data_IF_414666448913
#
_entry.id   IF_414666448913
#
_cell.length_a   1.000
_cell.length_b   1.000
_cell.length_c   1.000
_cell.angle_alpha   90.00
_cell.angle_beta   90.00
_cell.angle_gamma   90.00
#
_symmetry.space_group_name_H-M   'P 1'
#
loop_
_entity.id
_entity.type
_entity.pdbx_description
1 polymer ?
#
# COMPACT_ATOMS: atom_id res chain seq x y z
N UNK A 1 -16.59 12.62 9.30
CA UNK A 1 -15.47 12.49 10.44
C UNK A 1 -13.67 12.15 9.45
N UNK A 2 -12.91 12.51 9.98
CA UNK A 2 -11.44 12.13 9.26
C UNK A 2 -10.93 10.46 10.70
N UNK A 3 -10.26 9.30 10.61
CA UNK A 3 -9.69 8.47 11.09
C UNK A 3 -8.22 8.71 10.58
N UNK A 4 -7.75 8.10 11.84
CA UNK A 4 -6.09 8.14 11.07
C UNK A 4 -5.67 6.37 11.43
N UNK A 5 -5.07 5.92 10.58
CA UNK A 5 -4.48 4.54 11.00
C UNK A 5 -2.83 4.49 11.20
N UNK A 6 -1.99 3.80 11.58
CA UNK A 6 -0.85 2.99 11.76
C UNK A 6 -1.18 2.22 11.75
N UNK A 7 0.02 1.24 10.72
CA UNK A 7 -0.35 -0.28 10.62
C UNK A 7 1.79 -0.20 11.22
N UNK A 8 1.75 -1.16 12.17
CA UNK A 8 3.28 -1.06 12.56
C UNK A 8 3.70 -3.18 12.67
N UNK A 9 4.62 -3.03 12.06
CA UNK A 9 5.36 -4.56 11.96
C UNK A 9 6.69 -4.82 12.65
N UNK A 10 7.05 -5.72 13.09
CA UNK A 10 8.26 -6.36 13.32
C UNK A 10 9.08 -6.41 12.48
N UNK A 11 8.61 -6.54 10.96
CA UNK A 11 9.18 -7.10 9.87
C UNK A 11 9.44 -5.49 9.34
N UNK A 12 11.01 -5.48 8.91
CA UNK A 12 11.82 -4.38 7.93
C UNK A 12 11.41 -4.10 6.61
N UNK A 13 10.59 -5.12 5.95
CA UNK A 13 10.28 -5.00 4.56
C UNK A 13 9.30 -3.92 3.94
N UNK A 14 9.84 -3.47 2.93
CA UNK A 14 8.75 -1.94 2.90
C UNK A 14 9.17 -2.37 1.01
N UNK A 15 8.95 -3.65 0.42
CA UNK A 15 8.87 -3.64 -0.86
C UNK A 15 6.99 -3.68 -1.19
N UNK A 16 6.44 -4.10 -2.48
CA UNK A 16 5.04 -4.35 -2.59
C UNK A 16 4.96 -4.97 -2.00
N UNK A 17 5.10 -6.30 -1.30
CA UNK A 17 4.22 -7.36 -0.78
C UNK A 17 4.13 -7.04 0.80
N UNK A 18 5.19 -6.21 1.58
CA UNK A 18 5.08 -5.87 2.13
C UNK A 18 3.85 -4.46 2.19
N UNK A 19 3.93 -3.41 1.36
CA UNK A 19 2.83 -2.80 1.43
C UNK A 19 1.29 -3.41 1.54
N UNK A 20 1.55 -4.08 0.06
CA UNK A 20 0.05 -5.06 0.08
C UNK A 20 -0.47 -5.21 1.26
N UNK A 21 0.29 -5.99 2.38
CA UNK A 21 -0.23 -6.52 3.63
C UNK A 21 -0.37 -5.30 4.69
N UNK A 22 0.08 -4.87 4.40
CA UNK A 22 0.32 -2.92 5.29
C UNK A 22 -1.36 -2.40 5.32
N UNK A 23 -1.42 -2.41 3.66
CA UNK A 23 -3.17 -1.91 3.04
C UNK A 23 -4.22 -3.04 3.54
N UNK A 24 -3.88 -3.95 3.18
CA UNK A 24 -4.90 -5.06 3.42
C UNK A 24 -5.29 -4.93 5.02
N UNK A 25 -4.43 -4.99 5.79
CA UNK A 25 -5.32 -4.53 7.50
C UNK A 25 -6.00 -3.43 7.54
N UNK A 26 -5.43 -2.18 6.99
CA UNK A 26 -6.33 -0.97 7.01
C UNK A 26 -7.28 -1.15 6.66
N UNK A 27 -7.49 -1.65 4.86
CA UNK A 27 -8.65 -1.44 4.41
C UNK A 27 -9.77 -2.60 4.85
N UNK A 28 -9.33 -4.03 5.01
CA UNK A 28 -10.21 -4.61 5.99
C UNK A 28 -10.83 -4.05 7.11
N UNK A 29 -9.95 -3.50 7.80
CA UNK A 29 -10.55 -2.33 9.27
C UNK A 29 -11.27 -1.20 8.93
N UNK A 30 -10.98 -0.68 7.40
CA UNK A 30 -12.21 0.73 6.94
C UNK A 30 -13.64 -0.07 6.85
N UNK A 31 -13.50 -1.45 6.45
CA UNK A 31 -14.81 -1.92 5.27
C UNK A 31 -15.20 -2.69 6.71
N UNK A 32 -14.50 -3.34 7.86
CA UNK A 32 -15.66 -3.68 9.11
C UNK A 32 -16.12 -2.17 9.58
N UNK A 33 -15.51 -1.13 10.18
CA UNK A 33 -15.75 -0.49 11.33
C UNK A 33 -16.66 1.25 10.44
N UNK A 34 -16.06 1.55 9.31
CA UNK A 34 -16.42 2.41 8.78
C UNK A 34 -17.46 2.84 7.57
N UNK A 35 -16.95 1.80 6.75
CA UNK A 35 -17.73 1.54 5.25
C UNK A 35 -17.77 0.37 4.91
N UNK A 36 -18.86 -0.50 5.10
CA UNK A 36 -19.13 -1.51 5.15
C UNK A 36 -19.32 -1.97 3.68
N UNK A 37 -20.03 -0.92 3.03
CA UNK A 37 -20.51 -0.83 1.22
C UNK A 37 -19.75 -0.37 0.66
N UNK A 38 -18.21 -0.93 0.64
CA UNK A 38 -16.71 -0.10 0.23
C UNK A 38 -16.61 -0.22 -1.29
N UNK A 39 -17.23 0.74 -1.94
CA UNK A 39 -17.46 0.76 -3.54
C UNK A 39 -16.16 1.40 -4.37
N UNK A 40 -15.54 2.25 -3.56
CA UNK A 40 -14.27 3.12 -4.10
C UNK A 40 -13.35 2.98 -3.26
N UNK A 41 -12.18 3.41 -3.90
CA UNK A 41 -10.99 3.75 -3.20
C UNK A 41 -9.89 4.09 -4.15
N UNK A 42 -9.68 5.44 -3.34
CA UNK A 42 -8.51 6.84 -3.81
C UNK A 42 -7.34 6.73 -2.77
N UNK A 43 -6.16 5.94 -3.58
CA UNK A 43 -4.87 6.45 -3.01
C UNK A 43 -3.88 7.39 -3.42
N UNK A 44 -3.49 7.81 -2.89
CA UNK A 44 -2.79 9.09 -2.72
C UNK A 44 -1.43 8.74 -2.00
N UNK A 45 -0.34 8.80 -2.75
CA UNK A 45 1.34 8.97 -2.70
C UNK A 45 2.33 8.85 -2.98
N UNK A 46 3.24 9.44 -2.05
CA UNK A 46 4.50 9.18 -3.04
C UNK A 46 4.87 7.92 -4.52
N UNK A 47 5.76 9.14 -4.89
CA UNK A 47 6.53 7.86 -6.47
C UNK A 47 7.22 6.91 -5.91
N UNK A 48 8.16 6.99 -5.07
CA UNK A 48 8.68 5.99 -5.04
C UNK A 48 9.12 4.71 -5.70
N UNK A 49 9.58 3.99 -6.86
CA UNK A 49 9.79 2.99 -7.51
C UNK A 49 9.34 1.64 -6.84
N UNK A 50 10.26 1.69 -5.66
CA UNK A 50 10.85 0.48 -4.73
C UNK A 50 9.59 0.32 -4.19
N UNK A 51 8.43 0.74 -4.01
CA UNK A 51 7.39 0.34 -3.00
C UNK A 51 6.07 1.01 -3.81
N UNK A 52 6.00 1.87 -4.20
CA UNK A 52 4.48 1.96 -5.30
C UNK A 52 4.03 2.49 -6.27
N UNK A 53 5.11 2.82 -6.94
CA UNK A 53 4.77 2.95 -8.69
C UNK A 53 6.17 2.11 -9.09
N UNK A 54 5.51 0.85 -9.41
CA UNK A 54 6.08 -0.30 -9.98
C UNK A 54 5.35 -1.32 -10.47
N UNK A 55 5.75 -2.58 -11.40
CA UNK A 55 4.91 -2.98 -11.96
C UNK A 55 4.02 -4.26 -11.15
N UNK A 56 5.15 -4.78 -9.72
CA UNK A 56 4.69 -5.60 -8.81
C UNK A 56 3.43 -4.82 -8.32
N UNK A 57 3.70 -3.65 -7.69
CA UNK A 57 2.19 -2.92 -7.39
C UNK A 57 1.07 -2.50 -8.40
N UNK A 58 1.72 -2.72 -9.30
CA UNK A 58 0.36 -2.25 -10.58
C UNK A 58 -0.62 -3.84 -10.15
N UNK A 59 0.21 -4.81 -10.12
CA UNK A 59 -0.47 -6.11 -10.32
C UNK A 59 -1.02 -6.25 -8.73
N UNK A 60 -0.59 -5.91 -8.05
CA UNK A 60 -1.05 -6.26 -6.54
C UNK A 60 -2.31 -5.12 -6.31
N UNK A 61 -2.21 -4.05 -6.86
CA UNK A 61 -3.12 -3.38 -6.99
C UNK A 61 -4.44 -3.89 -7.76
N UNK A 62 -4.85 -4.20 -8.81
CA UNK A 62 -5.35 -4.86 -9.74
C UNK A 62 -5.84 -6.31 -9.01
N UNK A 63 -5.20 -7.20 -9.40
CA UNK A 63 -5.31 -8.51 -8.90
C UNK A 63 -5.45 -9.20 -7.54
N UNK A 64 -4.81 -8.07 -6.79
CA UNK A 64 -4.99 -8.37 -5.33
C UNK A 64 -6.12 -7.99 -4.23
N UNK A 65 -5.68 -6.46 -4.27
CA UNK A 65 -6.15 -5.31 -3.34
C UNK A 65 -7.75 -5.09 -4.07
N UNK A 66 -8.05 -4.78 -4.81
CA UNK A 66 -9.37 -4.27 -5.49
C UNK A 66 -10.16 -5.63 -5.96
N UNK A 67 -9.49 -7.18 -6.21
CA UNK A 67 -10.34 -8.29 -5.96
C UNK A 67 -10.90 -8.73 -4.25
N UNK A 68 -9.68 -8.79 -3.29
CA UNK A 68 -10.13 -8.47 -2.27
C UNK A 68 -10.87 -7.97 -1.64
N UNK A 69 -11.16 -6.65 -1.98
CA UNK A 69 -12.08 -5.51 -1.31
C UNK A 69 -13.46 -5.39 -2.11
N UNK A 70 -13.57 -6.06 -2.88
CA UNK A 70 -14.98 -6.45 -4.20
C UNK A 70 -15.36 -4.79 -4.13
N UNK A 71 -14.10 -4.20 -4.91
CA UNK A 71 -14.43 -2.25 -4.88
C UNK A 71 -14.89 -2.20 -6.41
N UNK A 72 -15.86 -1.27 -7.15
CA UNK A 72 -16.22 -1.75 -8.03
C UNK A 72 -15.01 -0.55 -8.86
N UNK A 73 -14.39 0.60 -8.35
CA UNK A 73 -13.21 1.00 -8.77
C UNK A 73 -11.95 1.40 -7.63
N UNK A 74 -10.89 1.76 -8.43
CA UNK A 74 -9.84 2.27 -7.66
C UNK A 74 -8.83 3.06 -8.23
N UNK A 75 -8.45 4.05 -7.64
CA UNK A 75 -7.57 5.03 -8.47
C UNK A 75 -6.37 5.33 -7.45
N UNK A 76 -5.03 5.18 -8.08
CA UNK A 76 -3.67 4.96 -7.65
C UNK A 76 -3.53 6.97 -7.89
N UNK A 77 -3.58 8.00 -7.34
CA UNK A 77 -2.47 9.02 -7.44
C UNK A 77 -1.07 9.00 -7.03
N UNK A 78 0.02 9.26 -7.61
CA UNK A 78 1.27 10.03 -7.32
C UNK A 78 1.85 11.29 -7.14
N UNK A 79 1.82 11.60 -5.72
CA UNK A 79 2.55 13.25 -6.34
C UNK A 79 3.99 13.06 -6.83
N UNK A 80 4.31 14.56 -7.13
CA UNK A 80 5.40 14.69 -7.60
C UNK A 80 7.14 15.34 -6.97
N UNK A 81 7.95 14.80 -7.38
CA UNK A 81 9.17 14.51 -6.63
C UNK A 81 9.38 16.15 -5.83
N UNK A 82 10.02 16.24 -4.27
CA UNK A 82 9.67 17.07 -3.77
C UNK A 82 8.20 18.17 -3.08
N UNK A 83 7.35 17.34 -3.24
CA UNK A 83 5.68 17.26 -2.75
C UNK A 83 6.13 17.78 -1.19
N UNK A 84 7.05 17.45 -0.32
CA UNK A 84 6.79 17.75 0.69
C UNK A 84 6.60 16.40 2.05
N UNK A 85 6.16 16.67 3.00
CA UNK A 85 5.99 15.89 3.85
C UNK A 85 3.78 15.75 3.50
N UNK A 86 3.78 14.53 3.95
CA UNK A 86 1.69 14.23 3.67
C UNK A 86 1.29 13.88 4.89
N UNK A 87 0.14 13.67 4.85
CA UNK A 87 -0.92 13.79 5.99
C UNK A 87 -0.19 11.57 6.90
N UNK A 88 0.66 10.76 6.06
CA UNK A 88 1.07 9.91 6.75
C UNK A 88 2.10 10.17 7.33
N UNK A 89 3.08 11.33 6.86
CA UNK A 89 4.12 11.99 7.57
C UNK A 89 3.66 12.22 9.33
N UNK A 90 2.47 12.89 8.79
CA UNK A 90 2.03 13.63 10.60
C UNK A 90 1.96 12.55 11.65
N UNK A 91 1.19 11.52 11.28
CA UNK A 91 0.52 10.25 12.18
C UNK A 91 2.33 9.66 12.28
N UNK A 92 2.96 9.22 11.60
CA UNK A 92 4.22 8.65 12.10
C UNK A 92 4.72 9.81 13.00
N UNK A 93 4.96 10.74 12.55
CA UNK A 93 5.76 11.49 13.49
C UNK A 93 5.14 11.96 14.58
N UNK A 94 3.52 11.88 14.73
CA UNK A 94 2.91 11.79 16.09
C UNK A 94 3.66 10.66 16.82
N UNK A 95 3.41 9.20 16.65
CA UNK A 95 3.65 8.34 17.17
C UNK A 95 5.35 8.21 17.77
N UNK A 96 6.02 8.78 16.54
CA UNK A 96 7.42 8.96 17.00
C UNK A 96 8.11 10.05 18.18
N UNK A 97 7.19 10.85 18.13
CA UNK A 97 7.12 11.70 19.31
C UNK A 97 6.58 11.23 20.59
N UNK A 98 5.45 10.62 20.56
CA UNK A 98 5.21 10.07 21.52
C UNK A 98 5.96 8.82 22.35
N UNK A 99 6.65 7.88 21.15
CA UNK A 99 7.78 6.59 21.96
C UNK A 99 8.49 7.94 22.40
N UNK A 100 9.36 8.58 21.59
CA UNK A 100 10.50 9.51 22.18
C UNK A 100 9.81 9.80 23.70
N UNK A 101 8.91 10.61 24.02
CA UNK A 101 8.52 11.22 25.07
C UNK A 101 8.26 9.82 26.15
N UNK A 102 8.49 9.05 26.32
CA UNK A 102 7.98 7.68 26.98
C UNK A 102 9.43 7.52 27.25
N UNK A 103 10.40 7.60 26.33
CA UNK A 103 11.95 7.32 26.84
C UNK A 103 12.36 8.81 27.84
N UNK A 104 12.05 9.61 26.98
CA UNK A 104 12.50 10.74 27.62
C UNK A 104 12.12 10.70 29.65
N UNK A 105 11.11 10.19 29.52
CA UNK A 105 10.62 10.04 30.95
C UNK A 105 10.90 8.52 31.74
N UNK A 106 11.79 7.77 31.22
CA UNK A 106 12.73 7.08 31.78
C UNK A 106 12.42 5.56 31.43
N UNK A 107 11.07 5.91 30.77
CA UNK A 107 10.36 4.24 30.02
C UNK A 107 11.11 3.61 28.96
N UNK A 108 11.94 2.56 29.52
CA UNK A 108 12.13 1.79 28.06
C UNK A 108 11.39 1.10 27.09
N UNK A 109 11.38 1.03 26.02
CA UNK A 109 10.98 0.66 25.05
C UNK A 109 11.85 -0.77 24.23
N UNK A 110 12.10 -1.88 25.07
CA UNK A 110 13.24 -2.69 24.32
C UNK A 110 12.20 -3.93 23.41
N UNK A 111 11.41 -3.80 22.68
CA UNK A 111 10.82 -4.51 21.75
C UNK A 111 9.66 -4.00 21.39
N UNK A 112 9.33 -4.57 20.05
CA UNK A 112 8.44 -4.02 19.21
C UNK A 112 6.97 -4.09 20.03
N UNK A 113 6.84 -5.31 20.59
CA UNK A 113 5.56 -5.72 21.82
C UNK A 113 5.03 -4.09 22.95
N UNK A 114 6.09 -3.95 23.47
CA UNK A 114 6.57 -2.65 24.58
C UNK A 114 6.01 -1.50 23.65
N UNK A 115 6.60 -1.54 22.86
CA UNK A 115 6.23 0.11 21.84
C UNK A 115 4.55 -0.11 21.53
N UNK A 116 4.25 -1.12 20.62
CA UNK A 116 2.91 -1.39 20.28
C UNK A 116 1.81 -0.88 20.93
N UNK A 117 2.08 -1.04 22.41
CA UNK A 117 1.05 -1.45 23.96
C UNK A 117 1.52 0.33 24.10
N UNK A 118 2.89 0.50 24.47
CA UNK A 118 2.72 2.31 25.16
C UNK A 118 1.56 2.90 23.77
N UNK A 119 1.97 2.86 23.00
CA UNK A 119 1.26 3.99 21.58
C UNK A 119 -0.05 3.65 21.84
N UNK A 120 -0.92 2.14 21.61
CA UNK A 120 -1.90 2.18 21.77
C UNK A 120 -2.81 3.02 22.61
N UNK A 121 -2.14 3.12 23.92
CA UNK A 121 -2.46 3.62 25.41
C UNK A 121 -2.82 4.99 25.21
N UNK A 122 -2.21 5.63 24.44
CA UNK A 122 -1.34 7.36 24.33
C UNK A 122 -2.22 7.96 22.92
N UNK A 123 -2.91 7.63 22.05
CA UNK A 123 -2.61 8.12 20.95
C UNK A 123 -4.63 7.76 20.62
N UNK A 124 -4.96 8.88 19.60
CA UNK A 124 -6.19 8.56 19.17
C UNK A 124 -6.34 7.31 17.58
N UNK A 125 -5.17 7.19 17.26
CA UNK A 125 -4.57 6.77 15.94
C UNK A 125 -4.73 5.38 16.10
N UNK A 126 -5.64 4.71 15.41
CA UNK A 126 -5.89 3.34 15.45
C UNK A 126 -4.43 2.22 14.67
N UNK A 127 -4.04 1.94 15.68
CA UNK A 127 -2.64 0.94 15.93
C UNK A 127 -2.88 -0.38 15.25
N UNK A 128 -3.04 -0.34 14.18
CA UNK A 128 -2.90 -2.49 13.84
C UNK A 128 -1.42 -2.44 13.30
N UNK A 129 -1.31 -4.07 13.45
CA UNK A 129 -0.23 -4.98 13.77
C UNK A 129 -0.08 -5.96 12.55
N UNK A 130 0.93 -5.91 11.60
CA UNK A 130 1.46 -6.69 10.65
C UNK A 130 2.47 -7.62 10.90
N UNK A 131 1.92 -8.79 10.67
CA UNK A 131 3.17 -10.03 11.05
C UNK A 131 4.03 -10.31 9.96
N UNK A 132 4.92 -10.86 10.17
CA UNK A 132 6.47 -11.82 8.37
C UNK A 132 4.86 -12.69 8.01
N UNK A 133 4.43 -13.39 8.84
CA UNK A 133 2.94 -14.43 7.61
C UNK A 133 2.63 -13.90 7.13
N UNK A 134 1.78 -12.41 7.37
CA UNK A 134 1.26 -11.65 6.51
C UNK A 134 1.58 -10.99 5.37
N UNK A 135 3.06 -10.71 5.27
CA UNK A 135 3.65 -10.69 4.24
C UNK A 135 3.65 -11.76 3.37
N UNK A 136 4.25 -12.81 4.34
CA UNK A 136 4.39 -14.09 3.01
C UNK A 136 3.16 -14.53 2.43
N UNK A 137 2.33 -14.33 2.75
CA UNK A 137 1.12 -14.29 2.25
C UNK A 137 1.15 -14.07 0.47
N UNK A 138 1.07 -12.73 1.00
CA UNK A 138 0.97 -11.85 -0.26
C UNK A 138 2.49 -12.29 -1.28
N UNK A 139 3.89 -12.66 -0.65
CA UNK A 139 5.04 -13.37 -1.97
C UNK A 139 4.41 -14.72 -2.49
N UNK A 140 3.05 -15.30 -1.87
CA UNK A 140 2.42 -16.30 -2.35
C UNK A 140 1.80 -16.33 -3.49
N UNK A 141 1.12 -15.24 -3.59
CA UNK A 141 0.72 -14.48 -4.97
C UNK A 141 0.92 -13.73 -6.01
N UNK A 142 2.25 -13.68 -5.39
CA UNK A 142 2.88 -12.58 -6.86
C UNK A 142 3.81 -13.65 -7.68
N UNK A 143 3.53 -13.48 -9.27
CA UNK A 143 3.92 -14.21 -10.24
C UNK A 143 5.36 -14.11 -10.17
N UNK A 144 6.16 -14.84 -10.90
CA UNK A 144 7.46 -14.76 -11.18
C UNK A 144 7.55 -13.49 -11.90
N UNK A 145 9.07 -13.14 -11.43
CA UNK A 145 9.37 -11.82 -12.32
C UNK A 145 9.73 -11.46 -13.78
N UNK A 146 9.92 -12.61 -14.24
CA UNK A 146 9.85 -12.86 -15.43
C UNK A 146 8.44 -12.30 -16.36
N UNK A 147 7.22 -13.08 -15.29
CA UNK A 147 5.81 -12.76 -16.25
C UNK A 147 5.87 -11.28 -16.15
N UNK A 148 6.11 -10.46 -15.29
CA UNK A 148 5.31 -9.04 -15.25
C UNK A 148 6.07 -7.78 -16.38
N UNK A 149 4.97 -7.85 -17.13
CA UNK A 149 5.38 -7.35 -18.28
C UNK A 149 5.47 -5.64 -17.93
N UNK A 150 6.61 -4.90 -17.86
CA UNK A 150 6.91 -3.55 -17.96
C UNK A 150 6.31 -2.55 -18.53
N UNK A 151 5.83 -1.29 -18.00
CA UNK A 151 5.23 -0.47 -18.86
C UNK A 151 5.72 0.59 -19.13
N UNK A 152 6.52 0.92 -20.39
CA UNK A 152 6.82 1.86 -21.14
C UNK A 152 7.12 3.12 -20.69
N UNK A 153 7.40 3.96 -19.52
CA UNK A 153 7.04 4.82 -19.33
C UNK A 153 6.16 5.12 -17.58
N UNK A 154 6.45 3.79 -17.42
CA UNK A 154 6.13 4.07 -15.40
C UNK A 154 6.52 4.99 -14.52
N UNK A 155 7.52 5.84 -15.25
CA UNK A 155 8.29 7.47 -14.32
C UNK A 155 7.71 8.46 -14.62
N UNK A 156 6.33 8.19 -15.84
CA UNK A 156 5.71 9.29 -16.44
C UNK A 156 4.24 9.21 -15.86
N UNK A 157 4.06 8.17 -15.35
CA UNK A 157 2.41 7.59 -14.65
C UNK A 157 2.09 9.03 -13.38
N UNK A 158 1.73 9.49 -13.19
CA UNK A 158 1.02 10.05 -11.93
C UNK A 158 -0.17 9.44 -11.45
N UNK A 159 -1.25 8.82 -12.32
CA UNK A 159 -2.28 8.37 -11.95
C UNK A 159 -2.96 6.67 -12.39
N UNK A 160 -3.00 6.04 -11.83
CA UNK A 160 -3.38 4.80 -12.44
C UNK A 160 -4.62 4.65 -11.76
N UNK A 161 -5.80 3.94 -13.15
CA UNK A 161 -7.36 3.85 -12.18
C UNK A 161 -7.50 1.96 -13.14
N UNK A 162 -7.97 2.01 -12.18
CA UNK A 162 -8.82 0.08 -11.93
C UNK A 162 -9.77 0.14 -11.83
N UNK A 163 -10.96 -0.89 -12.84
CA UNK A 163 -12.57 -0.43 -12.70
C UNK A 163 -12.80 -2.14 -12.69
N UNK A 164 -14.06 -2.89 -12.12
CA UNK A 164 -14.17 -3.83 -12.54
C UNK A 164 -14.95 -4.48 -13.91
N UNK A 165 -15.26 -2.33 -14.55
CA UNK A 165 -15.80 -2.54 -15.94
C UNK A 165 -14.61 -2.94 -16.94
N UNK A 166 -13.46 -3.03 -16.45
CA UNK A 166 -11.87 -2.77 -17.75
C UNK A 166 -11.30 -4.22 -17.15
N UNK A 167 -10.54 -5.00 -17.94
CA UNK A 167 -9.84 -5.95 -17.96
C UNK A 167 -8.32 -5.08 -17.83
N UNK A 168 -7.97 -4.07 -17.79
CA UNK A 168 -6.58 -3.19 -17.63
C UNK A 168 -6.72 -2.07 -16.90
N UNK A 169 -5.48 -1.84 -16.53
CA UNK A 169 -5.48 -0.19 -15.47
C UNK A 169 -5.35 0.16 -16.96
N UNK A 170 -5.67 1.73 -16.56
CA UNK A 170 -5.20 2.95 -17.53
C UNK A 170 -4.00 3.77 -16.48
N UNK A 171 -3.00 4.08 -17.60
CA UNK A 171 -1.92 4.80 -17.09
C UNK A 171 -2.17 6.18 -17.34
N UNK A 172 -1.87 7.04 -16.31
CA UNK A 172 -2.18 8.85 -17.03
C UNK A 172 -0.96 9.58 -16.20
N UNK A 173 -0.52 10.06 -17.18
CA UNK A 173 0.61 11.29 -16.95
C UNK A 173 0.11 12.39 -15.82
N UNK A 174 -1.00 12.91 -15.77
CA UNK A 174 -1.27 13.52 -14.43
C UNK A 174 -2.99 13.12 -14.22
N UNK A 175 -3.27 13.14 -12.67
CA UNK A 175 -4.77 12.75 -11.86
C UNK A 175 -5.38 13.50 -12.94
N UNK A 176 -6.56 12.82 -13.28
CA UNK A 176 -7.80 13.25 -14.30
C UNK A 176 -8.95 12.35 -13.24
N UNK A 177 -9.77 13.60 -12.55
CA UNK A 177 -10.97 13.45 -12.17
C UNK A 177 -12.51 13.79 -12.88
N UNK A 178 -12.00 14.03 -14.28
CA UNK A 178 -13.24 14.01 -15.19
C UNK A 178 -13.35 12.93 -15.61
N UNK A 179 -12.26 11.92 -16.05
CA UNK A 179 -12.64 10.79 -16.91
C UNK A 179 -13.10 9.61 -16.18
N UNK A 180 -13.75 8.59 -16.28
CA UNK A 180 -14.30 7.42 -15.90
C UNK A 180 -13.19 6.71 -15.20
N UNK A 181 -12.85 5.68 -14.51
CA UNK A 181 -11.56 5.02 -14.33
C UNK A 181 -11.26 4.00 -15.54
N UNK A 182 -12.55 3.38 -16.06
CA UNK A 182 -12.42 2.16 -17.05
C UNK A 182 -11.81 2.97 -18.21
N UNK A 183 -12.37 3.93 -18.58
CA UNK A 183 -11.69 4.91 -20.01
C UNK A 183 -10.72 5.56 -20.27
N UNK A 184 -9.92 5.44 -21.07
CA UNK A 184 -9.07 5.97 -22.09
C UNK A 184 -9.09 7.20 -21.77
N UNK A 185 -8.00 7.85 -21.00
CA UNK A 185 -8.59 9.88 -20.80
C UNK A 185 -7.70 10.41 -21.84
N UNK A 186 -8.59 11.22 -22.59
CA UNK A 186 -8.50 11.97 -23.47
C UNK A 186 -7.09 13.44 -23.17
N UNK A 187 -7.40 13.32 -21.90
CA UNK A 187 -6.46 14.39 -21.49
C UNK A 187 -5.40 14.45 -20.97
N UNK A 188 -5.02 13.35 -20.31
CA UNK A 188 -3.90 12.36 -19.58
C UNK A 188 -3.39 11.14 -19.94
N UNK A 189 -4.49 10.62 -20.89
CA UNK A 189 -4.08 9.46 -20.93
C UNK A 189 -2.72 8.68 -21.71
N UNK A 190 -1.75 8.07 -21.43
CA UNK A 190 -0.64 7.80 -21.47
C UNK A 190 -0.39 6.38 -22.48
N UNK A 191 -1.42 5.52 -21.92
CA UNK A 191 -1.62 4.20 -22.18
C UNK A 191 -2.81 3.51 -21.17
N UNK A 192 -2.88 1.36 -21.43
CA UNK A 192 -3.43 0.70 -20.74
C UNK A 192 -2.41 -0.39 -20.45
N UNK A 193 -2.69 -1.01 -18.86
CA UNK A 193 -1.49 -1.91 -18.59
C UNK A 193 -2.17 -3.01 -18.73
N UNK A 194 -1.61 -3.66 -19.48
CA UNK A 194 -2.81 -5.27 -19.26
C UNK A 194 -1.72 -6.68 -18.29
N UNK A 195 -3.04 -6.82 -17.42
CA UNK A 195 -2.66 -7.34 -15.97
C UNK A 195 -2.90 -8.56 -16.16
N UNK A 196 -4.10 -8.77 -16.91
CA UNK A 196 -4.62 -9.82 -16.97
C UNK A 196 -4.17 -11.44 -17.45
N UNK A 197 -3.06 -10.89 -17.99
CA UNK A 197 -2.37 -12.51 -18.67
C UNK A 197 -1.60 -13.10 -17.01
N UNK A 198 -1.32 -12.78 -16.76
CA UNK A 198 -0.20 -12.85 -15.24
C UNK A 198 -1.09 -14.18 -14.11
N UNK A 199 -0.83 -15.68 -14.07
CA UNK A 199 -1.53 -16.20 -13.08
C UNK A 199 -0.76 -16.07 -12.20
N UNK A 200 -1.77 -16.82 -11.04
CA UNK A 200 -0.85 -16.69 -9.54
C UNK A 200 0.06 -17.62 -9.90
N UNK A 201 1.35 -17.95 -9.46
CA UNK A 201 2.38 -19.36 -9.28
C UNK A 201 1.91 -20.41 -8.44
N UNK A 202 1.64 -21.81 -9.16
CA UNK A 202 1.78 -22.79 -8.23
C UNK A 202 2.51 -22.98 -7.41
N UNK A 203 3.35 -21.97 -6.53
CA UNK A 203 4.37 -22.59 -5.61
C UNK A 203 3.89 -23.66 -4.71
N UNK A 204 4.48 -24.59 -4.49
CA UNK A 204 4.56 -25.59 -3.28
C UNK A 204 5.63 -24.75 -2.05
N UNK A 205 5.01 -24.77 -0.43
CA UNK A 205 5.87 -24.02 0.47
C UNK A 205 7.17 -24.70 0.86
N UNK A 206 8.20 -23.50 0.21
CA UNK A 206 9.43 -23.70 1.06
C UNK A 206 10.23 -22.25 0.97
N UNK A 207 10.08 -21.25 1.98
CA UNK A 207 11.11 -20.31 1.54
C UNK A 207 12.20 -20.17 3.01
N UNK A 208 13.24 -19.64 2.90
CA UNK A 208 14.49 -19.26 3.59
C UNK A 208 14.63 -17.98 4.00
N UNK A 209 14.71 -17.58 4.97
CA UNK A 209 15.27 -16.54 5.33
C UNK A 209 16.19 -15.60 4.78
N UNK A 210 16.41 -14.34 5.05
CA UNK A 210 17.24 -13.55 4.61
C UNK A 210 16.90 -12.53 5.63
N UNK A 211 17.77 -12.27 6.76
CA UNK A 211 18.10 -11.11 7.83
C UNK A 211 18.76 -9.67 6.85
N UNK A 212 18.26 -8.72 6.73
CA UNK A 212 18.74 -7.07 6.84
C UNK A 212 17.80 -6.64 7.82
N UNK A 213 18.73 -5.97 8.50
CA UNK A 213 18.57 -4.61 9.74
C UNK A 213 18.21 -3.24 9.11
N UNK A 214 17.07 -2.41 9.53
CA UNK A 214 17.01 -1.31 9.50
C UNK A 214 15.18 -1.12 9.70
N UNK A 215 14.73 -0.46 10.73
CA UNK A 215 12.75 0.28 11.07
C UNK A 215 12.81 0.68 10.03
N UNK A 216 11.11 0.14 9.80
CA UNK A 216 10.88 0.08 8.78
C UNK A 216 9.58 0.51 9.12
N UNK A 217 8.66 1.85 9.48
CA UNK A 217 7.13 2.26 9.75
C UNK A 217 6.96 2.56 7.85
N UNK A 218 5.73 1.65 7.41
CA UNK A 218 4.95 1.86 6.63
C UNK A 218 3.79 3.00 6.95
N UNK A 219 3.69 4.17 6.24
CA UNK A 219 2.44 5.22 6.90
C UNK A 219 1.83 5.46 5.43
#
# INVERSE_FOLDING_TARGET
EHKSFCTLSECLRHDPAAIAAHLDCVLDKIKETLVPDLKKIHFVSDGPSTQYRNKTMFYLFSRHISERQKVEECTWNYCEAGHGKGAPDGVGGCLKRSADAFVARGIDIPNFYKLVTLLKDTTQIEILTVSEEDITKIDLILPDTEEFVTFKGTMKIHQITWSKRSPSLQARRLSCTTCKPEASCGHFGIGSIDVSSLNPPKKNSTYKQKKNSLLSCVF
#
